data_IF_398559635629
#
_entry.id   IF_398559635629
#
_cell.length_a   1.000
_cell.length_b   1.000
_cell.length_c   1.000
_cell.angle_alpha   90.00
_cell.angle_beta   90.00
_cell.angle_gamma   90.00
#
_symmetry.space_group_name_H-M   'P 1'
#
loop_
_entity.id
_entity.type
_entity.pdbx_description
1 polymer ?
#
# COMPACT_ATOMS: atom_id res chain seq x y z
N UNK A 1 4.37 5.92 11.25
CA UNK A 1 2.80 5.96 12.15
C UNK A 1 2.80 5.38 13.57
N UNK A 2 3.75 5.04 14.37
CA UNK A 2 3.42 4.47 15.98
C UNK A 2 2.01 5.08 16.22
N UNK A 3 1.32 3.83 15.98
CA UNK A 3 -0.16 4.31 16.48
C UNK A 3 -0.41 4.03 18.01
N UNK A 4 -0.88 5.15 18.96
CA UNK A 4 -1.39 4.79 20.54
C UNK A 4 -2.14 3.80 19.94
N UNK A 5 -2.05 2.66 21.04
CA UNK A 5 -2.92 1.65 20.72
C UNK A 5 -4.17 1.93 21.76
N UNK A 6 -5.41 1.70 20.95
CA UNK A 6 -6.79 2.30 21.18
C UNK A 6 -6.99 1.60 23.01
N UNK A 7 -6.28 0.33 23.40
CA UNK A 7 -6.11 0.15 24.73
C UNK A 7 -5.53 1.30 25.39
N UNK A 8 -4.43 1.58 24.78
CA UNK A 8 -3.40 2.76 25.74
C UNK A 8 -3.94 4.30 25.80
N UNK A 9 -4.74 4.76 24.84
CA UNK A 9 -5.43 5.83 24.69
C UNK A 9 -6.57 6.06 25.46
N UNK A 10 -7.47 4.90 25.33
CA UNK A 10 -8.48 4.67 27.26
C UNK A 10 -7.81 4.87 27.98
N UNK A 11 -6.70 4.06 28.40
CA UNK A 11 -6.40 3.83 29.49
C UNK A 11 -5.81 5.26 30.16
N UNK A 12 -5.04 6.03 29.44
CA UNK A 12 -4.83 7.51 29.45
C UNK A 12 -6.05 8.42 29.82
N UNK A 13 -6.61 7.95 29.61
CA UNK A 13 -8.26 8.66 29.17
C UNK A 13 -9.06 8.43 30.74
N UNK A 14 -9.09 7.35 30.91
CA UNK A 14 -9.95 6.39 32.77
C UNK A 14 -9.26 7.31 33.77
N UNK A 15 -7.34 6.84 33.26
CA UNK A 15 -6.46 7.58 34.99
C UNK A 15 -6.93 8.63 35.25
N UNK A 16 -6.22 9.68 33.80
CA UNK A 16 -6.80 11.33 33.97
C UNK A 16 -8.09 11.71 34.86
N UNK A 17 -9.40 11.13 34.20
CA UNK A 17 -10.20 11.14 34.68
C UNK A 17 -11.19 10.84 36.19
N UNK A 18 -10.57 9.60 36.62
CA UNK A 18 -10.35 9.65 37.96
C UNK A 18 -9.85 10.18 38.75
N UNK A 19 -8.41 10.88 38.74
CA UNK A 19 -7.72 11.73 38.79
C UNK A 19 -8.50 13.17 39.07
N UNK A 20 -8.90 13.55 38.05
CA UNK A 20 -9.87 14.97 38.03
C UNK A 20 -10.81 14.94 38.73
N UNK A 21 -11.97 13.41 38.65
CA UNK A 21 -12.97 13.95 39.90
C UNK A 21 -13.00 13.46 41.20
N UNK A 22 -11.71 12.63 41.35
CA UNK A 22 -11.22 12.82 43.18
C UNK A 22 -11.06 14.15 43.39
N UNK A 23 -10.44 14.88 42.58
CA UNK A 23 -9.88 16.56 42.96
C UNK A 23 -10.78 17.13 43.35
N UNK A 24 -11.98 17.23 42.35
CA UNK A 24 -13.38 17.45 42.43
C UNK A 24 -14.31 17.21 43.50
N UNK A 25 -14.24 16.33 43.86
CA UNK A 25 -14.91 15.88 45.08
C UNK A 25 -14.12 16.25 46.52
N UNK A 26 -12.69 16.08 46.58
CA UNK A 26 -12.06 16.54 47.65
C UNK A 26 -12.34 17.95 47.53
N UNK A 27 -12.10 18.81 46.15
CA UNK A 27 -12.76 20.72 46.33
C UNK A 27 -14.04 20.43 47.02
N UNK A 28 -15.20 20.23 46.58
CA UNK A 28 -16.55 20.21 46.83
C UNK A 28 -16.62 19.85 48.32
N UNK A 29 -15.98 18.50 48.84
CA UNK A 29 -16.10 18.62 50.60
C UNK A 29 -15.37 19.44 51.10
N UNK A 30 -14.27 20.25 50.80
CA UNK A 30 -13.31 20.87 51.76
C UNK A 30 -14.38 22.59 51.71
N UNK A 31 -15.08 22.95 50.63
CA UNK A 31 -15.84 23.98 50.85
C UNK A 31 -17.16 24.00 51.08
N UNK A 32 -17.78 22.85 51.18
CA UNK A 32 -19.11 22.65 51.49
C UNK A 32 -19.43 21.97 53.01
N UNK A 33 -18.47 21.32 53.27
CA UNK A 33 -18.70 20.19 54.41
C UNK A 33 -19.29 18.99 54.15
N UNK A 34 -19.91 18.39 52.92
CA UNK A 34 -21.01 17.86 53.00
C UNK A 34 -20.69 16.37 51.78
N UNK A 35 -20.26 15.65 52.11
CA UNK A 35 -19.52 14.48 51.22
C UNK A 35 -20.97 14.04 50.42
N UNK A 36 -21.98 14.10 50.69
CA UNK A 36 -23.59 14.03 49.84
C UNK A 36 -23.20 14.11 48.42
N UNK A 37 -23.19 16.03 48.97
CA UNK A 37 -23.08 16.96 47.59
C UNK A 37 -21.71 16.56 46.30
N UNK A 38 -21.00 16.59 47.18
CA UNK A 38 -19.51 16.09 46.45
C UNK A 38 -19.52 14.87 45.75
N UNK A 39 -19.61 13.23 46.55
CA UNK A 39 -19.67 12.71 45.54
C UNK A 39 -21.05 12.87 44.47
N UNK A 40 -22.16 13.35 44.21
CA UNK A 40 -23.04 13.61 43.89
C UNK A 40 -22.71 14.02 42.64
N UNK A 41 -21.54 15.24 42.64
CA UNK A 41 -21.36 16.34 42.15
C UNK A 41 -20.45 16.00 41.13
N UNK A 42 -19.50 14.60 41.77
CA UNK A 42 -18.64 14.30 40.93
C UNK A 42 -18.88 13.09 40.15
N UNK A 43 -19.84 12.27 40.82
CA UNK A 43 -20.39 11.63 39.34
C UNK A 43 -21.00 11.82 38.27
N UNK A 44 -21.60 12.61 38.88
CA UNK A 44 -22.61 13.71 37.21
C UNK A 44 -21.29 14.96 36.41
N UNK A 45 -20.42 14.83 36.75
CA UNK A 45 -19.34 15.64 36.30
C UNK A 45 -18.60 14.52 35.60
N UNK A 46 -18.32 13.56 36.01
CA UNK A 46 -17.70 12.52 35.39
C UNK A 46 -18.33 11.91 33.96
N UNK A 47 -19.88 11.76 34.16
CA UNK A 47 -20.61 11.30 33.09
C UNK A 47 -20.70 12.23 32.39
N UNK A 48 -20.84 13.61 32.22
CA UNK A 48 -20.85 14.72 31.81
C UNK A 48 -19.35 14.82 30.83
N UNK A 49 -17.92 14.47 31.68
CA UNK A 49 -17.42 14.70 30.85
C UNK A 49 -16.98 14.09 29.80
N UNK A 50 -17.67 12.47 29.86
CA UNK A 50 -17.56 11.38 28.93
C UNK A 50 -18.18 11.68 28.26
N UNK A 51 -19.47 12.09 27.95
CA UNK A 51 -20.49 12.47 27.07
C UNK A 51 -19.94 13.96 26.02
N UNK A 52 -19.20 14.75 26.99
CA UNK A 52 -18.74 16.25 26.02
C UNK A 52 -17.16 15.48 25.62
N UNK A 53 -16.84 14.79 26.19
CA UNK A 53 -15.18 14.48 25.27
C UNK A 53 -15.63 12.88 24.07
N UNK A 54 -16.67 12.22 24.36
CA UNK A 54 -16.98 11.53 23.13
C UNK A 54 -17.69 12.22 22.26
N UNK A 55 -18.44 13.57 22.21
CA UNK A 55 -18.97 14.28 21.41
C UNK A 55 -17.86 15.23 20.73
N UNK A 56 -17.08 15.25 21.34
CA UNK A 56 -16.37 16.00 20.99
C UNK A 56 -14.90 15.37 19.84
N UNK A 57 -14.88 14.25 20.57
CA UNK A 57 -14.39 13.01 19.56
C UNK A 57 -14.90 13.17 18.07
N UNK A 58 -16.05 12.70 18.11
CA UNK A 58 -17.17 12.85 17.09
C UNK A 58 -17.17 13.75 16.02
N UNK A 59 -17.20 15.07 16.54
CA UNK A 59 -17.20 16.36 16.28
C UNK A 59 -15.28 16.34 15.13
N UNK A 60 -14.40 16.61 16.19
CA UNK A 60 -13.20 16.40 16.02
C UNK A 60 -13.21 15.38 14.43
N UNK A 61 -13.52 14.38 14.65
CA UNK A 61 -13.53 13.14 13.72
C UNK A 61 -13.65 13.81 12.32
N UNK A 62 -14.39 15.13 12.21
CA UNK A 62 -15.03 15.82 10.98
C UNK A 62 -14.30 16.64 10.65
N UNK A 63 -13.61 17.12 11.42
CA UNK A 63 -12.15 18.11 10.96
C UNK A 63 -11.44 17.78 10.69
N UNK A 64 -10.95 18.00 9.70
CA UNK A 64 -9.85 17.77 8.27
C UNK A 64 -8.61 18.11 8.81
N UNK A 65 -8.51 19.60 9.44
CA UNK A 65 -7.21 20.52 9.82
C UNK A 65 -6.29 19.64 10.37
N UNK A 66 -5.17 20.00 9.40
CA UNK A 66 -3.64 19.43 10.45
C UNK A 66 -3.66 17.84 9.31
N UNK A 67 -4.46 17.40 9.13
CA UNK A 67 -4.26 15.86 8.50
C UNK A 67 -3.32 16.24 6.98
N UNK A 68 -2.10 16.14 6.64
CA UNK A 68 -1.30 15.89 5.57
C UNK A 68 -1.91 14.73 4.56
N UNK A 69 -2.78 14.77 4.26
CA UNK A 69 -2.83 13.60 3.44
C UNK A 69 -1.55 12.68 2.27
N UNK A 70 -0.97 11.75 2.71
CA UNK A 70 -0.20 11.20 1.61
C UNK A 70 -0.97 10.82 0.16
N UNK A 71 -0.30 11.84 -0.59
CA UNK A 71 -1.38 11.28 -2.28
C UNK A 71 -0.88 9.71 -2.26
N UNK A 72 -1.38 9.31 -2.69
CA UNK A 72 -1.02 7.80 -3.18
C UNK A 72 -0.83 7.56 -4.25
N UNK A 73 0.53 6.34 -4.20
CA UNK A 73 1.31 6.17 -5.92
C UNK A 73 0.96 4.69 -6.16
N UNK A 74 1.00 4.76 -7.42
CA UNK A 74 1.13 2.99 -8.06
C UNK A 74 2.77 2.90 -8.62
N UNK A 75 3.63 2.20 -8.03
CA UNK A 75 4.72 1.09 -8.63
C UNK A 75 4.33 0.38 -9.27
N UNK A 76 4.18 0.15 -10.44
CA UNK A 76 4.14 -1.22 -11.88
C UNK A 76 5.96 -1.17 -12.12
N UNK A 77 5.94 -1.97 -12.16
CA UNK A 77 6.80 -3.29 -12.38
C UNK A 77 6.59 -3.68 -14.08
N UNK A 78 7.29 -3.54 -14.56
CA UNK A 78 7.00 -4.55 -16.08
C UNK A 78 8.24 -5.36 -15.99
N UNK A 79 8.22 -6.13 -16.81
CA UNK A 79 9.82 -6.93 -17.84
C UNK A 79 9.16 -8.61 -17.89
N UNK A 80 10.61 -9.00 -18.92
CA UNK A 80 9.99 -10.39 -18.96
C UNK A 80 9.90 -11.31 -17.78
N UNK A 81 9.10 -12.20 -18.18
CA UNK A 81 9.15 -13.39 -17.59
C UNK A 81 10.32 -13.63 -16.65
N UNK A 82 10.87 -13.82 -15.40
CA UNK A 82 11.77 -14.26 -14.62
C UNK A 82 13.11 -12.85 -14.42
N UNK A 83 12.25 -12.23 -14.84
CA UNK A 83 13.48 -10.40 -15.00
C UNK A 83 13.62 -10.44 -13.51
N UNK A 84 13.28 -11.00 -12.59
CA UNK A 84 13.30 -10.43 -10.79
C UNK A 84 12.10 -9.74 -10.60
N UNK A 85 11.34 -9.38 -11.05
CA UNK A 85 10.03 -8.28 -10.67
C UNK A 85 9.68 -8.57 -9.64
N UNK A 86 9.24 -9.61 -9.45
CA UNK A 86 8.47 -10.23 -7.83
C UNK A 86 9.37 -9.94 -6.71
N UNK A 87 10.87 -10.60 -6.75
CA UNK A 87 11.79 -10.40 -5.95
C UNK A 87 12.35 -8.91 -5.54
N UNK A 88 12.01 -8.12 -6.70
CA UNK A 88 12.73 -6.65 -6.43
C UNK A 88 11.57 -5.88 -5.89
N UNK A 89 10.06 -6.47 -6.65
CA UNK A 89 8.93 -5.64 -5.53
C UNK A 89 9.05 -5.66 -3.96
N UNK A 90 9.19 -7.50 -3.51
CA UNK A 90 8.71 -7.68 -2.77
C UNK A 90 9.74 -6.58 -1.58
N UNK A 91 10.88 -7.07 -1.96
CA UNK A 91 12.12 -5.95 -1.27
C UNK A 91 11.94 -4.54 -1.42
N UNK A 92 11.14 -4.05 -2.00
CA UNK A 92 10.66 -2.71 -2.32
C UNK A 92 9.65 -2.71 -1.33
N UNK A 93 8.42 -3.28 -1.30
CA UNK A 93 7.18 -3.60 -0.43
C UNK A 93 7.56 -3.65 0.79
N UNK A 94 8.63 -4.54 1.46
CA UNK A 94 9.46 -4.48 2.36
C UNK A 94 9.78 -2.98 3.25
N UNK A 95 10.78 -2.30 2.19
CA UNK A 95 11.39 -1.70 2.69
C UNK A 95 10.51 -0.39 2.95
N UNK A 96 9.21 0.23 1.85
CA UNK A 96 8.32 1.16 2.23
C UNK A 96 6.98 0.92 3.56
N UNK A 97 7.16 -0.40 3.44
CA UNK A 97 6.42 -0.63 4.84
C UNK A 97 6.65 -0.08 6.09
N UNK A 98 7.98 -0.33 6.16
CA UNK A 98 8.66 -0.02 7.20
C UNK A 98 8.38 2.01 7.53
N UNK A 99 8.22 2.67 6.41
CA UNK A 99 7.36 4.27 6.59
C UNK A 99 6.12 4.32 7.50
N UNK A 100 5.44 3.21 7.65
CA UNK A 100 4.18 2.53 7.64
C UNK A 100 3.16 3.74 7.63
N UNK A 101 3.10 3.68 5.60
CA UNK A 101 2.48 4.67 5.25
C UNK A 101 1.03 3.68 4.57
N UNK A 102 0.23 3.84 4.22
CA UNK A 102 -0.95 3.02 3.69
C UNK A 102 -0.67 2.23 2.49
N UNK A 103 -0.22 0.82 2.22
CA UNK A 103 0.53 0.53 0.82
C UNK A 103 -0.05 -0.81 0.54
N UNK A 104 0.22 -1.48 -0.32
CA UNK A 104 -0.78 -2.75 -1.01
C UNK A 104 0.57 -3.53 -1.77
N UNK A 105 0.64 -4.72 -1.51
CA UNK A 105 1.64 -5.82 -2.47
C UNK A 105 0.20 -6.52 -3.51
N UNK A 106 0.36 -6.51 -4.89
CA UNK A 106 0.08 -6.67 -5.94
C UNK A 106 0.31 -7.67 -7.11
N UNK A 107 1.27 -8.85 -6.73
CA UNK A 107 1.46 -9.56 -7.79
C UNK A 107 0.67 -10.62 -8.44
N UNK A 108 0.85 -10.72 -9.98
CA UNK A 108 0.17 -11.07 -10.83
C UNK A 108 0.00 -12.84 -10.17
N UNK A 109 0.69 -13.60 -9.83
CA UNK A 109 0.15 -14.90 -9.00
C UNK A 109 -0.97 -14.94 -8.11
N UNK A 110 -0.85 -13.89 -7.41
CA UNK A 110 -1.39 -13.85 -5.92
C UNK A 110 -3.14 -13.08 -6.61
N UNK A 111 -2.51 -12.64 -7.48
CA UNK A 111 -4.30 -11.85 -7.96
C UNK A 111 -4.92 -12.70 -8.71
N UNK A 112 -4.19 -13.72 -10.12
CA UNK A 112 -4.80 -14.53 -10.74
C UNK A 112 -5.70 -15.72 -10.45
N UNK A 113 -5.36 -16.14 -9.16
CA UNK A 113 -6.27 -16.75 -9.05
C UNK A 113 -7.66 -16.52 -8.14
N UNK A 114 -7.77 -15.34 -7.69
CA UNK A 114 -8.67 -14.14 -6.83
C UNK A 114 -9.83 -13.72 -8.16
N UNK A 115 -9.18 -13.80 -9.08
CA UNK A 115 -10.22 -13.25 -10.69
C UNK A 115 -10.52 -14.08 -11.46
N UNK A 116 -11.50 -14.61 -11.65
CA UNK A 116 -11.64 -15.88 -12.29
C UNK A 116 -11.79 -15.41 -14.19
N UNK A 117 -11.54 -16.15 -14.83
CA UNK A 117 -12.16 -15.90 -16.21
C UNK A 117 -11.13 -15.41 -16.77
N UNK A 118 -9.60 -15.46 -16.58
CA UNK A 118 -8.34 -15.06 -17.38
C UNK A 118 -7.50 -15.89 -18.56
N UNK A 119 -7.78 -15.85 -19.66
CA UNK A 119 -6.82 -16.42 -20.69
C UNK A 119 -5.51 -15.56 -20.66
N UNK A 120 -4.89 -16.17 -21.27
CA UNK A 120 -3.36 -15.56 -22.13
C UNK A 120 -3.19 -15.06 -23.47
N UNK A 121 -5.14 -14.78 -23.89
CA UNK A 121 -4.78 -13.73 -25.21
C UNK A 121 -4.33 -12.72 -25.19
N UNK A 122 -3.99 -11.95 -26.02
CA UNK A 122 -4.20 -10.47 -25.72
C UNK A 122 -5.09 -9.88 -25.64
N UNK A 123 -6.12 -10.07 -25.94
CA UNK A 123 -7.38 -9.13 -25.16
C UNK A 123 -8.39 -9.86 -23.89
N UNK A 124 -7.59 -11.33 -23.05
CA UNK A 124 -7.57 -11.39 -21.73
C UNK A 124 -6.73 -10.73 -21.20
N UNK A 125 -5.55 -10.51 -21.49
CA UNK A 125 -4.37 -9.97 -20.84
C UNK A 125 -4.80 -8.68 -20.88
N UNK A 126 -5.35 -7.90 -21.95
CA UNK A 126 -5.98 -6.35 -21.96
C UNK A 126 -6.87 -6.06 -20.79
N UNK A 127 -8.23 -6.99 -20.78
CA UNK A 127 -9.36 -7.12 -19.96
C UNK A 127 -9.06 -7.36 -18.29
N UNK A 128 -7.91 -7.67 -18.08
CA UNK A 128 -7.04 -8.46 -17.04
C UNK A 128 -6.48 -7.23 -16.11
N UNK A 129 -5.61 -6.40 -17.32
CA UNK A 129 -5.19 -5.04 -16.53
C UNK A 129 -6.36 -4.01 -16.49
N UNK A 130 -7.59 -4.01 -17.09
CA UNK A 130 -8.21 -2.96 -16.87
C UNK A 130 -8.80 -3.55 -15.30
N UNK A 131 -9.17 -4.43 -14.99
CA UNK A 131 -9.35 -4.98 -14.11
C UNK A 131 -8.80 -4.93 -12.72
N UNK A 132 -7.00 -5.07 -13.05
CA UNK A 132 -6.18 -4.57 -12.17
C UNK A 132 -6.55 -2.69 -11.65
N UNK A 133 -6.45 -2.26 -12.96
CA UNK A 133 -6.16 -0.74 -12.96
C UNK A 133 -7.33 -0.53 -11.98
N UNK A 134 -8.50 -0.59 -12.40
CA UNK A 134 -10.03 -0.68 -11.14
C UNK A 134 -9.55 -0.68 -9.49
N UNK A 135 -8.47 -1.87 -9.39
CA UNK A 135 -8.53 -2.11 -8.46
C UNK A 135 -7.35 -1.05 -7.44
N UNK A 136 -6.61 -0.98 -8.16
CA UNK A 136 -5.37 0.09 -8.06
C UNK A 136 -6.12 1.74 -7.33
N UNK A 137 -6.70 1.92 -8.33
CA UNK A 137 -7.73 3.11 -8.71
C UNK A 137 -8.57 3.25 -7.49
N UNK A 138 -9.37 1.97 -6.75
CA UNK A 138 -10.07 1.96 -5.79
C UNK A 138 -9.52 1.43 -4.19
N UNK A 139 -8.51 1.04 -4.59
CA UNK A 139 -7.02 1.55 -3.26
C UNK A 139 -6.50 2.91 -2.81
N UNK A 140 -6.25 3.47 -4.20
CA UNK A 140 -5.80 5.13 -4.35
C UNK A 140 -7.34 5.98 -3.69
N UNK A 141 -8.37 5.71 -3.86
CA UNK A 141 -9.22 6.66 -3.16
C UNK A 141 -9.48 6.42 -1.77
N UNK A 142 -8.45 5.27 -1.20
CA UNK A 142 -8.60 5.15 0.22
C UNK A 142 -7.21 5.57 0.76
N UNK A 143 -6.55 5.99 -0.12
CA UNK A 143 -4.83 7.03 -0.16
C UNK A 143 -3.93 5.68 0.35
N UNK A 144 -4.18 4.15 -0.22
CA UNK A 144 -3.44 3.28 -0.24
C UNK A 144 -2.55 3.08 -1.61
N UNK A 145 -1.43 3.14 -1.24
CA UNK A 145 -0.04 3.36 -2.50
C UNK A 145 -0.18 1.26 -2.22
N UNK A 146 0.39 1.88 -4.35
CA UNK A 146 0.29 0.22 -3.82
C UNK A 146 1.86 -0.28 -4.91
N UNK A 147 2.33 -1.62 -4.67
CA UNK A 147 3.32 -2.06 -5.52
C UNK A 147 2.91 -3.36 -6.15
N UNK A 148 2.93 -3.06 -7.39
CA UNK A 148 2.03 -3.60 -8.35
C UNK A 148 3.23 -4.35 -9.37
N UNK A 149 3.32 -5.71 -9.69
CA UNK A 149 3.89 -6.35 -10.38
C UNK A 149 3.09 -6.94 -11.42
N UNK A 150 3.80 -6.84 -12.72
CA UNK A 150 3.02 -7.87 -13.80
C UNK A 150 4.07 -8.12 -15.26
N UNK A 151 4.02 -9.15 -16.09
CA UNK A 151 4.51 -9.22 -17.07
C UNK A 151 4.38 -7.26 -18.19
N UNK A 152 2.70 -7.48 -18.23
CA UNK A 152 2.11 -6.40 -18.66
C UNK A 152 2.66 -6.11 -20.24
N UNK A 153 3.38 -7.28 -21.29
CA UNK A 153 4.13 -7.26 -22.09
C UNK A 153 3.65 -5.59 -23.10
N UNK A 154 2.32 -5.38 -23.25
CA UNK A 154 1.79 -4.56 -24.15
C UNK A 154 1.66 -2.95 -23.91
N UNK A 155 2.46 -1.94 -24.41
CA UNK A 155 2.34 -0.86 -24.49
C UNK A 155 0.85 0.02 -24.04
N UNK A 156 0.52 -0.59 -25.05
CA UNK A 156 -1.38 -0.34 -24.97
C UNK A 156 -2.10 -0.81 -23.34
N UNK A 157 -1.80 -1.47 -22.81
CA UNK A 157 -2.35 -2.10 -21.53
C UNK A 157 -1.41 -0.88 -20.23
N UNK A 158 0.19 -0.83 -20.50
CA UNK A 158 0.36 0.10 -19.49
C UNK A 158 0.29 1.51 -19.59
N UNK A 159 0.21 1.85 -21.34
CA UNK A 159 -0.69 3.18 -21.18
C UNK A 159 -2.13 3.46 -20.17
N UNK A 160 -3.12 2.04 -20.57
CA UNK A 160 -4.34 2.06 -19.92
C UNK A 160 -4.08 2.14 -18.16
N UNK A 161 -3.02 1.57 -17.88
CA UNK A 161 -3.12 1.47 -16.60
C UNK A 161 -2.57 3.00 -16.05
N UNK A 162 -1.69 3.70 -16.60
CA UNK A 162 -0.75 5.42 -16.28
C UNK A 162 -2.52 6.09 -16.69
N UNK A 163 -2.93 6.04 -17.43
CA UNK A 163 -4.86 6.78 -17.23
C UNK A 163 -5.42 6.61 -16.23
N UNK A 164 -5.67 5.59 -15.58
CA UNK A 164 -6.82 4.89 -14.99
C UNK A 164 -6.59 5.12 -13.27
N UNK A 165 -4.69 5.15 -13.05
CA UNK A 165 -4.43 5.05 -11.93
C UNK A 165 -3.76 6.52 -11.42
N UNK A 166 -3.57 7.28 -10.47
CA UNK A 166 -2.76 8.32 -9.90
C UNK A 166 -1.34 8.36 -9.63
N UNK A 167 -0.30 9.04 -9.86
CA UNK A 167 0.70 9.14 -9.35
C UNK A 167 1.40 7.46 -9.85
N UNK A 168 1.46 7.09 -11.30
CA UNK A 168 1.93 5.75 -11.86
C UNK A 168 3.33 5.84 -11.84
N UNK A 169 4.42 5.27 -10.98
CA UNK A 169 5.71 5.38 -11.40
C UNK A 169 6.01 4.17 -11.51
N UNK A 170 6.41 3.50 -13.49
CA UNK A 170 6.18 2.26 -13.87
C UNK A 170 7.86 2.41 -13.91
N UNK A 171 8.01 0.89 -13.33
CA UNK A 171 9.41 0.33 -12.59
C UNK A 171 9.77 -0.39 -14.34
N UNK A 172 10.87 -0.08 -14.92
CA UNK A 172 10.65 -1.22 -15.64
C UNK A 172 12.35 -2.36 -15.35
N UNK A 173 11.85 -3.45 -14.95
CA UNK A 173 12.50 -4.31 -14.75
C UNK A 173 13.65 -5.16 -16.01
N UNK A 174 14.61 -4.41 -16.70
CA UNK A 174 15.21 -5.24 -17.65
C UNK A 174 16.41 -5.90 -17.12
N UNK A 175 16.19 -7.18 -18.30
CA UNK A 175 17.12 -8.41 -18.64
C UNK A 175 17.03 -8.82 -19.72
N UNK A 176 17.86 -9.51 -20.23
CA UNK A 176 18.26 -10.24 -21.24
C UNK A 176 17.70 -11.46 -21.12
N UNK A 177 16.74 -11.52 -22.78
CA UNK A 177 15.72 -13.28 -22.65
C UNK A 177 16.78 -14.32 -21.95
N UNK A 178 18.36 -13.88 -22.38
CA UNK A 178 19.00 -14.76 -22.01
C UNK A 178 19.50 -15.39 -20.61
N UNK A 179 18.97 -14.09 -20.31
CA UNK A 179 19.48 -14.07 -18.95
C UNK A 179 18.30 -14.92 -18.52
N UNK A 180 17.24 -14.44 -18.60
CA UNK A 180 15.82 -14.90 -17.96
C UNK A 180 15.90 -16.47 -18.27
N UNK A 181 16.17 -16.93 -19.46
CA UNK A 181 15.99 -18.10 -19.78
C UNK A 181 17.27 -19.35 -18.80
N UNK A 182 18.40 -18.51 -18.55
CA UNK A 182 19.40 -19.28 -17.73
C UNK A 182 18.67 -18.85 -15.99
N UNK A 183 18.06 -18.14 -15.71
CA UNK A 183 17.28 -17.72 -14.43
C UNK A 183 16.08 -19.19 -14.55
N UNK A 184 15.41 -20.26 -15.14
CA UNK A 184 14.21 -20.85 -15.84
C UNK A 184 14.24 -22.12 -14.68
N UNK A 185 14.31 -21.60 -13.52
CA UNK A 185 14.43 -23.03 -12.38
C UNK A 185 12.96 -23.52 -12.41
N UNK A 186 11.98 -22.91 -12.87
CA UNK A 186 10.52 -23.51 -13.35
C UNK A 186 10.39 -24.46 -14.39
N UNK A 187 11.30 -24.35 -15.78
CA UNK A 187 10.86 -24.62 -16.91
C UNK A 187 10.42 -24.37 -17.75
N UNK A 188 9.51 -22.91 -17.38
CA UNK A 188 8.96 -22.18 -18.37
C UNK A 188 8.87 -21.73 -19.41
N UNK A 189 10.41 -21.42 -19.73
CA UNK A 189 10.96 -21.15 -21.06
C UNK A 189 10.67 -22.03 -21.79
N UNK A 190 11.48 -23.50 -20.79
CA UNK A 190 11.35 -24.34 -21.74
C UNK A 190 10.35 -24.83 -22.50
N UNK A 191 9.35 -24.77 -22.00
CA UNK A 191 7.87 -25.30 -21.93
C UNK A 191 7.17 -24.07 -22.79
N UNK A 192 7.82 -23.06 -22.96
CA UNK A 192 7.82 -22.39 -23.71
C UNK A 192 7.99 -22.40 -25.56
N UNK A 193 9.12 -22.79 -25.44
CA UNK A 193 10.10 -23.34 -27.21
C UNK A 193 9.57 -24.50 -26.98
N UNK A 194 9.10 -25.71 -26.20
CA UNK A 194 8.41 -26.80 -26.97
C UNK A 194 7.41 -26.21 -27.36
N UNK A 195 6.55 -25.16 -27.30
CA UNK A 195 5.04 -25.50 -28.16
C UNK A 195 4.40 -25.61 -26.76
N UNK A 196 4.31 -25.72 -25.25
CA UNK A 196 3.60 -26.38 -24.32
C UNK A 196 2.92 -24.89 -23.99
N UNK A 197 3.50 -24.03 -23.76
CA UNK A 197 3.05 -23.01 -23.35
C UNK A 197 3.08 -21.76 -24.36
N UNK A 198 1.62 -21.29 -25.08
CA UNK A 198 1.52 -20.43 -25.95
C UNK A 198 0.87 -19.37 -25.44
N UNK A 199 1.45 -18.02 -26.28
CA UNK A 199 1.60 -16.81 -25.80
C UNK A 199 2.18 -16.18 -25.24
N UNK A 200 3.86 -16.49 -24.98
CA UNK A 200 4.64 -16.27 -23.64
C UNK A 200 5.71 -15.26 -23.67
N UNK A 201 5.81 -14.09 -23.21
CA UNK A 201 6.34 -12.91 -23.83
C UNK A 201 7.70 -13.32 -23.89
N UNK A 202 8.26 -13.14 -24.95
CA UNK A 202 9.78 -12.88 -25.11
C UNK A 202 10.34 -14.13 -26.22
N UNK A 203 8.88 -15.32 -26.29
CA UNK A 203 9.30 -16.50 -26.67
C UNK A 203 8.60 -16.83 -28.16
N UNK A 204 7.50 -16.51 -27.67
CA UNK A 204 5.67 -17.09 -28.90
C UNK A 204 4.87 -15.74 -28.60
N UNK A 205 5.24 -14.63 -28.12
CA UNK A 205 4.25 -13.54 -28.27
C UNK A 205 5.56 -12.41 -28.01
N UNK A 206 5.10 -10.81 -27.98
CA UNK A 206 5.78 -10.08 -27.94
C UNK A 206 5.64 -9.21 -26.87
N UNK A 207 7.24 -8.64 -26.30
CA UNK A 207 7.08 -8.20 -25.26
C UNK A 207 7.69 -6.47 -25.60
N UNK A 208 6.37 -5.40 -25.43
CA UNK A 208 7.14 -4.26 -25.95
C UNK A 208 8.13 -3.95 -24.53
N UNK A 209 8.93 -3.11 -25.07
CA UNK A 209 9.96 -2.59 -23.85
C UNK A 209 9.46 -1.31 -23.53
N UNK A 210 9.31 -0.64 -22.71
CA UNK A 210 8.61 0.58 -21.79
C UNK A 210 9.43 1.93 -22.58
N UNK A 211 8.75 2.52 -23.34
CA UNK A 211 10.04 3.93 -24.13
C UNK A 211 9.93 4.99 -23.35
N UNK A 212 8.94 5.14 -22.03
CA UNK A 212 9.11 5.92 -20.90
C UNK A 212 8.56 5.21 -19.52
N UNK A 213 9.80 5.13 -18.80
CA UNK A 213 9.85 4.35 -17.42
C UNK A 213 10.56 5.27 -16.59
N UNK A 214 9.82 5.79 -15.35
CA UNK A 214 10.22 6.39 -14.35
C UNK A 214 11.51 5.73 -13.73
N UNK A 215 11.79 4.62 -13.66
CA UNK A 215 12.36 4.17 -13.48
C UNK A 215 13.42 3.04 -14.05
N UNK A 216 14.05 2.78 -14.76
CA UNK A 216 14.84 1.49 -15.39
C UNK A 216 15.91 0.71 -14.06
N UNK A 217 15.71 -0.18 -13.80
CA UNK A 217 16.37 -1.15 -13.43
C UNK A 217 17.48 -2.62 -13.90
N UNK A 218 18.45 -2.63 -14.33
CA UNK A 218 19.13 -3.42 -15.39
C UNK A 218 19.77 -5.05 -14.47
N UNK A 219 19.00 -5.87 -14.15
CA UNK A 219 19.23 -6.79 -13.65
C UNK A 219 20.46 -8.21 -14.16
N UNK A 220 20.87 -7.45 -15.04
CA UNK A 220 21.78 -7.95 -15.30
C UNK A 220 23.26 -7.34 -14.73
N UNK A 221 23.24 -6.41 -14.12
CA UNK A 221 24.21 -5.46 -13.31
C UNK A 221 23.80 -5.38 -12.06
N UNK A 222 22.78 -4.87 -11.90
CA UNK A 222 22.34 -4.56 -10.41
C UNK A 222 21.81 -5.71 -9.67
N UNK A 223 22.31 -5.69 -8.64
CA UNK A 223 21.57 -6.49 -7.32
C UNK A 223 20.34 -5.98 -7.34
N UNK A 224 19.30 -7.13 -6.59
CA UNK A 224 18.35 -6.93 -5.83
C UNK A 224 18.19 -5.71 -5.05
N UNK A 225 19.49 -5.84 -4.08
CA UNK A 225 19.57 -4.89 -3.27
C UNK A 225 19.81 -3.45 -3.57
N UNK A 226 20.76 -3.13 -4.32
CA UNK A 226 20.93 -2.14 -5.44
C UNK A 226 19.71 -1.17 -6.16
N UNK A 227 19.04 -2.32 -6.86
CA UNK A 227 17.99 -2.30 -7.35
C UNK A 227 16.92 -1.46 -6.88
N UNK A 228 16.00 -2.14 -5.41
CA UNK A 228 15.18 -2.06 -4.53
C UNK A 228 15.64 -0.63 -4.20
N UNK A 229 17.04 -0.22 -3.48
CA UNK A 229 17.39 0.71 -3.04
C UNK A 229 17.00 2.56 -3.89
N UNK A 230 17.41 1.97 -5.26
CA UNK A 230 17.46 2.77 -6.44
C UNK A 230 15.50 3.23 -6.21
N UNK A 231 14.98 2.05 -6.40
CA UNK A 231 13.21 2.87 -6.43
C UNK A 231 13.04 3.04 -5.52
N UNK A 232 12.95 3.06 -3.68
CA UNK A 232 12.49 3.42 -2.70
C UNK A 232 13.59 4.91 -2.03
N UNK A 233 14.45 4.93 -2.78
CA UNK A 233 15.01 6.33 -3.16
C UNK A 233 14.04 7.28 -4.00
N UNK A 234 13.75 6.94 -4.60
CA UNK A 234 13.08 7.69 -6.00
C UNK A 234 11.60 8.07 -4.83
N UNK A 235 10.74 7.10 -4.72
CA UNK A 235 9.74 7.05 -3.95
C UNK A 235 9.66 8.08 -2.86
N UNK A 236 10.88 8.02 -1.64
CA UNK A 236 10.95 8.61 -0.52
C UNK A 236 10.99 10.34 -1.31
N UNK A 237 12.16 10.80 -2.12
CA UNK A 237 12.13 11.92 -2.36
C UNK A 237 10.90 12.41 -3.18
N UNK A 238 10.28 11.77 -4.05
CA UNK A 238 9.21 12.14 -4.83
C UNK A 238 7.92 12.34 -3.75
N UNK A 239 7.39 11.64 -2.95
CA UNK A 239 5.97 11.35 -2.45
C UNK A 239 5.91 11.04 -1.21
N UNK A 240 6.73 10.86 -0.50
CA UNK A 240 7.29 10.65 1.03
C UNK A 240 8.25 12.05 1.75
N UNK A 241 7.26 12.82 1.77
CA UNK A 241 7.74 14.07 2.36
C UNK A 241 7.96 14.30 4.07
#
# INVERSE_FOLDING_TARGET
MYKDTNKRSIAKGISWRVFATTTTVIIIYVFFGRLDLALAAGIIETFAKVALYWAHERAWVKVRWGRKRIDPFNLWFTGLPLSGKTTIADKVYTELEKLQIPIERIDSKDIRELIPDIGFSRDDRNRHMHRIGNLIKTLQKNSISTVASFVSPYKESRRAIREMVKNNVVVYVKADIETCKKRDYKGAYAKALSGEYKNFSGVNDVYEEPTYAEIVVDTDKLSVDESAQIIVKYIKKNYVK
#
